data_IF_495969207884
#
_entry.id   IF_495969207884
#
_cell.length_a   1.000
_cell.length_b   1.000
_cell.length_c   1.000
_cell.angle_alpha   90.00
_cell.angle_beta   90.00
_cell.angle_gamma   90.00
#
_symmetry.space_group_name_H-M   'P 1'
#
loop_
_entity.id
_entity.type
_entity.pdbx_description
1 polymer ?
#
# COMPACT_ATOMS: atom_id res chain seq x y z
N UNK A 1 2.71 8.13 9.88
CA UNK A 1 2.36 8.22 8.16
C UNK A 1 1.50 8.92 7.84
N UNK A 2 1.56 10.27 6.77
CA UNK A 2 2.85 10.85 5.99
C UNK A 2 3.31 11.73 6.80
N UNK A 3 2.57 12.41 8.01
CA UNK A 3 3.34 13.49 8.51
C UNK A 3 3.59 13.13 9.97
N UNK A 4 4.53 11.79 10.31
CA UNK A 4 4.62 11.53 11.60
C UNK A 4 3.91 11.45 12.65
N UNK A 5 2.56 11.91 12.61
CA UNK A 5 1.57 11.93 14.02
C UNK A 5 0.80 10.48 13.73
N UNK A 6 0.39 10.03 12.61
CA UNK A 6 0.08 8.54 12.52
C UNK A 6 0.65 7.28 12.72
N UNK A 7 0.57 6.21 13.68
CA UNK A 7 1.11 5.34 13.44
C UNK A 7 1.12 4.84 11.94
N UNK A 8 1.50 3.77 11.43
CA UNK A 8 1.65 2.61 10.55
C UNK A 8 3.09 1.76 10.35
N UNK A 9 2.64 0.99 9.24
CA UNK A 9 4.05 0.41 8.37
C UNK A 9 3.97 1.44 6.60
N UNK A 10 5.36 0.98 6.32
CA UNK A 10 5.32 1.67 4.89
C UNK A 10 4.69 1.16 4.06
N UNK A 11 3.62 0.17 4.26
CA UNK A 11 2.20 -0.46 3.21
C UNK A 11 0.92 0.68 3.72
N UNK A 12 0.87 0.91 5.13
CA UNK A 12 0.00 1.83 5.16
C UNK A 12 0.10 3.39 4.62
N UNK A 13 1.64 3.83 4.36
CA UNK A 13 1.54 4.96 3.71
C UNK A 13 1.45 4.52 2.12
N UNK A 14 1.87 3.50 1.65
CA UNK A 14 1.21 2.79 0.11
C UNK A 14 0.09 3.03 -0.31
N UNK A 15 -1.01 2.88 0.71
CA UNK A 15 -2.33 2.60 0.08
C UNK A 15 -2.73 4.21 0.59
N UNK A 16 -2.51 5.36 0.34
CA UNK A 16 -2.37 6.60 0.15
C UNK A 16 -2.57 7.11 -1.51
N UNK A 17 -1.49 5.89 -1.67
CA UNK A 17 -1.15 6.50 -3.15
C UNK A 17 -1.87 5.44 -4.13
N UNK A 18 -3.02 4.61 -3.36
CA UNK A 18 -3.81 4.46 -4.42
C UNK A 18 -5.19 4.99 -4.96
N UNK A 19 -4.96 5.25 -6.20
CA UNK A 19 -5.87 6.04 -7.34
C UNK A 19 -6.87 7.11 -6.67
N UNK A 20 -7.81 5.62 -6.68
CA UNK A 20 -9.08 6.23 -6.13
C UNK A 20 -9.76 4.29 -5.42
N UNK A 21 -9.31 4.80 -4.09
CA UNK A 21 -9.81 3.41 -3.28
C UNK A 21 -11.12 3.51 -3.09
N UNK A 22 -11.98 4.08 -3.34
CA UNK A 22 -13.47 3.66 -3.39
C UNK A 22 -14.02 3.02 -4.27
N UNK A 23 -13.23 3.55 -5.56
CA UNK A 23 -14.01 2.76 -6.95
C UNK A 23 -12.87 1.93 -7.57
N UNK A 24 -11.55 1.31 -6.65
CA UNK A 24 -11.05 0.39 -7.26
C UNK A 24 -11.34 -0.84 -6.47
N UNK A 25 -12.20 -1.97 -7.56
CA UNK A 25 -12.86 -3.30 -7.15
C UNK A 25 -11.63 -4.10 -6.88
N UNK A 26 -10.33 -3.57 -7.35
CA UNK A 26 -9.39 -4.65 -7.48
C UNK A 26 -8.36 -4.00 -6.13
N UNK A 27 -8.64 -3.17 -5.42
CA UNK A 27 -7.93 -2.48 -4.25
C UNK A 27 -9.04 -3.14 -3.32
N UNK A 28 -9.87 -3.08 -3.19
CA UNK A 28 -11.15 -3.50 -1.60
C UNK A 28 -11.56 -4.69 -1.60
N UNK A 29 -10.66 -6.16 -3.21
CA UNK A 29 -10.83 -7.74 -2.62
C UNK A 29 -9.79 -8.29 -2.17
N UNK A 30 -8.81 -7.92 -1.61
CA UNK A 30 -8.06 -8.19 -0.70
C UNK A 30 -8.55 -8.30 0.57
N UNK A 31 -9.36 -7.25 1.12
CA UNK A 31 -9.87 -7.61 2.20
C UNK A 31 -10.51 -8.77 2.87
N UNK A 32 -11.16 -8.72 1.85
CA UNK A 32 -12.22 -9.89 1.66
C UNK A 32 -11.42 -11.52 1.80
N UNK A 33 -10.40 -11.59 0.77
CA UNK A 33 -9.57 -12.81 0.62
C UNK A 33 -8.76 -12.87 1.85
N UNK A 34 -8.41 -11.49 2.46
CA UNK A 34 -7.03 -11.88 3.72
C UNK A 34 -8.57 -12.05 4.69
N UNK A 35 -10.22 -11.85 4.99
CA UNK A 35 -10.63 -12.22 5.93
C UNK A 35 -10.77 -14.15 6.22
N UNK A 36 -11.08 -14.47 4.53
CA UNK A 36 -11.32 -15.86 4.32
C UNK A 36 -10.17 -16.46 4.71
N UNK A 37 -8.96 -16.03 3.96
CA UNK A 37 -7.21 -17.03 4.50
C UNK A 37 -6.94 -16.55 5.65
N UNK A 38 -7.36 -15.96 6.46
CA UNK A 38 -6.89 -15.57 7.96
C UNK A 38 -8.16 -16.93 8.78
N UNK A 39 -9.15 -17.94 8.26
CA UNK A 39 -9.59 -18.84 9.21
C UNK A 39 -8.57 -20.27 8.67
N UNK A 40 -7.65 -20.21 8.15
CA UNK A 40 -6.84 -21.43 7.58
C UNK A 40 -5.93 -21.28 8.14
N UNK A 41 -5.29 -20.22 8.75
CA UNK A 41 -3.73 -20.02 9.22
C UNK A 41 -3.88 -20.10 10.86
N UNK A 42 -2.93 -20.52 11.21
CA UNK A 42 -3.28 -20.64 12.68
C UNK A 42 -2.59 -19.22 13.33
N UNK A 43 -1.67 -18.45 12.63
CA UNK A 43 -1.38 -17.42 12.85
C UNK A 43 -1.66 -16.06 12.55
N UNK A 44 -1.76 -14.55 13.26
CA UNK A 44 -2.06 -13.17 12.55
C UNK A 44 -2.10 -12.81 11.31
N UNK A 45 -2.47 -12.97 10.04
CA UNK A 45 -1.82 -11.76 8.99
C UNK A 45 -1.64 -10.35 9.40
N UNK A 46 -0.92 -10.27 9.34
CA UNK A 46 -0.87 -8.60 9.55
C UNK A 46 -1.45 -7.88 8.28
N UNK A 47 -2.40 -6.86 8.28
CA UNK A 47 -3.70 -6.65 7.63
C UNK A 47 -2.97 -5.19 6.30
N UNK A 48 -2.75 -4.84 6.94
CA UNK A 48 -1.57 -3.68 5.59
C UNK A 48 -0.56 -4.22 4.72
N UNK A 49 0.36 -5.27 5.45
CA UNK A 49 1.31 -6.00 4.26
C UNK A 49 0.20 -7.15 3.44
N UNK A 50 -0.84 -7.64 4.31
CA UNK A 50 -1.10 -8.57 3.32
C UNK A 50 -2.35 -8.10 2.32
N UNK A 51 -2.71 -6.97 2.80
CA UNK A 51 -3.32 -5.91 1.64
C UNK A 51 -2.80 -5.70 0.44
N UNK A 52 -1.55 -4.82 1.02
CA UNK A 52 -0.86 -4.26 -0.13
C UNK A 52 0.23 -5.29 -1.10
N UNK A 53 0.24 -6.81 -0.74
CA UNK A 53 1.11 -8.10 -1.52
C UNK A 53 -0.06 -8.64 -2.06
N UNK A 54 -1.22 -9.14 -1.73
CA UNK A 54 -2.10 -9.37 -2.27
C UNK A 54 -2.83 -8.60 -3.48
N UNK A 55 -2.81 -7.43 -3.51
CA UNK A 55 -3.30 -6.63 -4.34
C UNK A 55 -2.02 -6.43 -5.52
N UNK A 56 -0.91 -6.69 -5.14
CA UNK A 56 0.49 -6.76 -6.26
C UNK A 56 0.26 -7.84 -6.41
N UNK A 57 0.02 -8.88 -6.22
CA UNK A 57 -0.50 -9.98 -6.77
C UNK A 57 -1.20 -10.02 -7.84
N UNK A 58 -2.37 -9.30 -7.52
CA UNK A 58 -3.20 -9.22 -8.77
C UNK A 58 -2.98 -7.94 -9.82
N UNK A 59 -1.36 -7.52 -10.49
CA UNK A 59 -1.04 -6.48 -11.17
C UNK A 59 -0.70 -7.22 -11.98
N UNK A 60 -0.86 -6.58 -13.55
CA UNK A 60 -0.15 -6.92 -14.51
C UNK A 60 0.78 -7.63 -14.82
N UNK A 61 2.11 -7.43 -13.30
CA UNK A 61 3.00 -8.37 -12.98
C UNK A 61 3.20 -8.63 -11.50
N UNK A 62 2.16 -9.76 -11.56
CA UNK A 62 2.08 -10.68 -10.27
C UNK A 62 2.86 -10.65 -9.23
N UNK A 63 3.37 -9.93 -7.93
CA UNK A 63 4.19 -9.79 -6.82
C UNK A 63 5.28 -8.90 -7.10
N UNK A 64 5.08 -7.92 -7.65
CA UNK A 64 6.02 -7.06 -8.28
C UNK A 64 6.30 -6.12 -6.54
N UNK A 65 7.90 -6.23 -6.41
CA UNK A 65 8.06 -5.50 -5.18
C UNK A 65 7.75 -3.94 -5.20
N UNK A 66 7.43 -3.29 -4.05
CA UNK A 66 6.86 -2.40 -3.70
C UNK A 66 6.98 -1.06 -4.26
N UNK A 67 8.42 -1.03 -4.01
CA UNK A 67 9.65 0.13 -5.12
C UNK A 67 9.73 -0.20 -6.61
N UNK A 68 9.65 -0.89 -7.28
CA UNK A 68 9.40 -1.47 -8.47
C UNK A 68 7.61 -0.73 -8.65
N UNK A 69 6.53 -1.05 -8.07
CA UNK A 69 5.39 -0.89 -8.43
C UNK A 69 4.75 0.06 -8.43
N UNK A 70 5.05 1.46 -7.54
CA UNK A 70 5.58 2.43 -8.27
C UNK A 70 6.12 3.19 -9.36
N UNK A 71 7.09 2.60 -10.20
CA UNK A 71 7.20 2.39 -11.87
C UNK A 71 6.86 2.48 -12.41
N UNK A 72 5.93 0.99 -11.99
CA UNK A 72 4.76 0.55 -12.59
C UNK A 72 3.41 1.51 -12.77
N UNK A 73 3.54 2.30 -12.44
CA UNK A 73 2.22 3.70 -12.35
C UNK A 73 1.20 2.28 -11.24
N UNK A 74 1.34 1.77 -10.39
CA UNK A 74 0.32 1.11 -10.05
C UNK A 74 -0.14 1.63 -8.57
N UNK A 75 0.43 2.74 -8.20
CA UNK A 75 0.24 3.92 -7.50
C UNK A 75 0.41 4.99 -7.91
N UNK A 76 -0.30 6.12 -7.45
CA UNK A 76 -0.37 7.00 -8.16
C UNK A 76 0.77 8.01 -7.47
N UNK A 77 1.90 8.62 -7.27
CA UNK A 77 2.82 9.24 -7.23
C UNK A 77 2.52 11.08 -7.15
N UNK A 78 1.43 11.46 -8.04
CA UNK A 78 1.25 12.35 -8.21
C UNK A 78 0.27 12.96 -6.28
N UNK A 79 -0.07 12.19 -5.99
CA UNK A 79 -0.80 12.81 -4.17
C UNK A 79 0.19 13.00 -3.39
N UNK A 80 -0.71 13.91 -2.72
CA UNK A 80 -0.37 14.83 -1.82
C UNK A 80 0.80 14.35 -0.69
N UNK A 81 0.23 12.94 -0.14
CA UNK A 81 1.08 12.45 0.38
C UNK A 81 2.64 11.88 0.04
N UNK A 82 2.86 11.61 -1.23
CA UNK A 82 3.81 11.29 -1.52
C UNK A 82 5.02 13.05 -1.47
N UNK A 83 4.51 14.20 -1.83
CA UNK A 83 5.36 15.25 -1.78
C UNK A 83 5.23 15.55 -0.13
N UNK A 84 4.44 15.23 0.48
CA UNK A 84 4.93 15.17 2.20
C UNK A 84 6.04 14.34 2.53
N UNK A 85 6.12 13.30 1.92
CA UNK A 85 7.39 12.54 2.81
C UNK A 85 8.29 13.07 2.04
N UNK A 86 8.28 13.52 0.90
CA UNK A 86 9.51 13.55 -0.37
C UNK A 86 9.86 14.89 0.61
N UNK A 87 9.34 15.82 0.71
CA UNK A 87 9.14 17.28 1.42
C UNK A 87 9.73 16.47 2.86
N UNK A 88 9.64 16.03 3.80
CA UNK A 88 10.31 15.76 5.00
C UNK A 88 11.53 15.34 4.70
N UNK A 89 12.21 14.13 3.70
CA UNK A 89 13.28 13.47 2.85
C UNK A 89 14.24 14.94 3.03
N UNK A 90 13.81 15.80 2.04
CA UNK A 90 14.35 16.61 1.80
C UNK A 90 14.83 17.68 2.67
N UNK A 91 14.15 18.26 4.03
CA UNK A 91 14.70 18.47 5.34
C UNK A 91 15.44 17.68 6.48
N UNK A 92 15.63 16.57 5.85
CA UNK A 92 16.20 15.75 6.75
C UNK A 92 17.86 15.52 6.61
N UNK A 93 17.86 15.60 5.52
CA UNK A 93 18.96 15.14 4.98
C UNK A 93 19.70 16.14 3.36
N UNK A 94 19.07 17.10 3.44
CA UNK A 94 19.79 18.34 2.29
C UNK A 94 19.91 19.71 3.39
#
# INVERSE_FOLDING_TARGET
>A
MPNNTLSGVLEDFVAFLVADPQNDSLWNLPAKSLQEAQQLVPYKIPASKGRIHTYLAWQTKPGTPLGQAIALKYFDATKPEAKQLIDWLRRLFV
#
